data_IF_419683343529
#
_entry.id   IF_419683343529
#
_cell.length_a   1.000
_cell.length_b   1.000
_cell.length_c   1.000
_cell.angle_alpha   90.00
_cell.angle_beta   90.00
_cell.angle_gamma   90.00
#
_symmetry.space_group_name_H-M   'P 1'
#
loop_
_entity.id
_entity.type
_entity.pdbx_description
1 polymer ?
#
# COMPACT_ATOMS: atom_id res chain seq x y z
N UNK A 1 11.06 52.95 -56.62
CA UNK A 1 9.80 53.60 -56.34
C UNK A 1 9.01 51.97 -55.88
N UNK A 2 8.55 52.30 -54.42
CA UNK A 2 6.90 50.84 -53.99
C UNK A 2 6.37 50.44 -54.77
N UNK A 3 6.14 48.91 -53.98
CA UNK A 3 5.96 48.73 -52.68
C UNK A 3 5.71 47.35 -52.69
N UNK A 4 6.34 47.05 -50.79
CA UNK A 4 6.08 46.02 -50.35
C UNK A 4 4.57 45.46 -49.84
N UNK A 5 4.40 43.83 -50.08
CA UNK A 5 3.11 43.57 -48.89
C UNK A 5 3.53 41.77 -48.96
N UNK A 6 3.72 41.92 -47.40
CA UNK A 6 4.05 40.20 -47.09
C UNK A 6 3.75 39.40 -46.99
N UNK A 7 3.42 37.94 -47.41
CA UNK A 7 2.01 37.01 -47.08
C UNK A 7 2.94 35.76 -46.38
N UNK A 8 2.87 35.80 -45.22
CA UNK A 8 3.01 34.18 -44.32
C UNK A 8 2.31 33.22 -45.03
N UNK A 9 2.21 32.45 -44.88
CA UNK A 9 1.90 30.68 -45.25
C UNK A 9 2.18 30.23 -43.76
N UNK A 10 1.25 29.35 -43.15
CA UNK A 10 1.26 29.33 -41.53
C UNK A 10 2.11 27.82 -41.94
N UNK A 11 2.71 27.63 -40.90
CA UNK A 11 2.98 25.85 -40.27
C UNK A 11 2.13 25.56 -39.66
N UNK A 12 1.32 24.08 -40.31
CA UNK A 12 0.77 22.93 -39.12
C UNK A 12 1.14 21.65 -40.01
N UNK A 13 2.04 20.86 -39.92
CA UNK A 13 1.43 19.78 -39.62
C UNK A 13 2.81 18.74 -39.08
N UNK A 14 3.00 18.98 -37.52
CA UNK A 14 3.16 18.13 -36.63
C UNK A 14 2.70 17.85 -35.62
N UNK A 15 1.87 17.47 -35.13
CA UNK A 15 1.36 16.94 -33.86
C UNK A 15 -0.35 16.48 -33.96
N UNK A 16 -0.03 15.19 -34.51
CA UNK A 16 -1.17 14.57 -33.99
C UNK A 16 -0.58 12.40 -34.11
N UNK A 17 0.68 12.50 -33.35
CA UNK A 17 1.08 11.21 -33.53
C UNK A 17 1.58 10.67 -31.99
N UNK A 18 1.55 11.11 -31.26
CA UNK A 18 2.43 11.21 -29.65
C UNK A 18 1.21 10.58 -28.84
N UNK A 19 0.00 11.01 -28.78
CA UNK A 19 -1.08 11.22 -27.59
C UNK A 19 -2.23 9.67 -27.86
N UNK A 20 -1.78 9.04 -28.70
CA UNK A 20 -2.50 7.79 -28.72
C UNK A 20 -1.47 6.31 -28.05
N UNK A 21 -0.38 6.79 -28.59
CA UNK A 21 0.80 5.50 -28.22
C UNK A 21 0.79 5.46 -26.11
N UNK A 22 0.86 7.01 -26.04
CA UNK A 22 0.38 7.22 -24.09
C UNK A 22 -0.53 6.40 -23.74
N UNK A 23 -1.53 6.35 -24.62
CA UNK A 23 -2.92 5.95 -23.59
C UNK A 23 -3.08 4.52 -23.61
N UNK A 24 -2.47 3.63 -24.51
CA UNK A 24 -2.37 2.40 -24.74
C UNK A 24 -1.35 1.31 -23.33
N UNK A 25 -0.17 2.43 -23.18
CA UNK A 25 0.84 2.52 -22.47
C UNK A 25 0.24 2.40 -21.35
N UNK A 26 -0.62 3.27 -20.62
CA UNK A 26 -1.12 3.51 -19.15
C UNK A 26 -2.24 2.42 -18.42
N UNK A 27 -2.66 2.03 -19.30
CA UNK A 27 -3.48 0.76 -18.40
C UNK A 27 -2.72 -0.50 -18.31
N UNK A 28 -1.70 -0.59 -19.63
CA UNK A 28 -0.02 -1.91 -19.13
C UNK A 28 0.56 -1.52 -18.32
N UNK A 29 0.83 -0.01 -18.01
CA UNK A 29 1.72 0.76 -17.25
C UNK A 29 1.96 0.62 -15.54
N UNK A 30 0.39 -0.03 -15.03
CA UNK A 30 0.67 -0.31 -14.02
C UNK A 30 0.57 -1.71 -13.49
N UNK A 31 1.30 -2.73 -14.32
CA UNK A 31 1.81 -4.37 -13.78
C UNK A 31 2.73 -4.06 -12.74
N UNK A 32 1.91 -3.88 -11.06
CA UNK A 32 3.11 -4.88 -10.45
C UNK A 32 3.96 -6.51 -10.96
N UNK A 33 4.77 -6.11 -11.46
CA UNK A 33 5.55 -7.73 -11.61
C UNK A 33 5.59 -8.34 -10.53
N UNK A 34 5.74 -8.42 -9.32
CA UNK A 34 5.70 -9.20 -8.03
C UNK A 34 4.76 -10.09 -8.23
N UNK A 35 3.47 -9.51 -8.62
CA UNK A 35 2.08 -10.11 -8.63
C UNK A 35 1.42 -10.34 -10.10
N UNK A 36 1.75 -11.14 -11.02
CA UNK A 36 1.36 -11.67 -12.35
C UNK A 36 -0.09 -11.74 -11.89
N UNK A 37 -1.28 -11.36 -12.94
CA UNK A 37 -2.24 -11.53 -13.06
C UNK A 37 -2.64 -12.80 -13.16
N UNK A 38 -1.99 -13.92 -13.66
CA UNK A 38 -1.79 -15.32 -13.90
C UNK A 38 -2.15 -16.26 -12.70
N UNK A 39 -1.48 -15.37 -11.21
CA UNK A 39 -1.65 -15.83 -9.65
C UNK A 39 -2.69 -15.70 -8.95
N UNK A 40 -3.43 -14.45 -9.33
CA UNK A 40 -4.35 -14.02 -9.06
C UNK A 40 -5.76 -15.09 -8.52
N UNK A 41 -6.19 -15.95 -9.63
CA UNK A 41 -7.16 -16.88 -9.42
C UNK A 41 -7.14 -17.99 -8.69
N UNK A 42 -5.98 -18.45 -8.23
CA UNK A 42 -5.30 -19.29 -7.08
C UNK A 42 -4.79 -18.49 -6.01
N UNK A 43 -4.63 -17.13 -5.82
CA UNK A 43 -5.04 -16.49 -4.46
C UNK A 43 -6.25 -16.24 -3.56
N UNK A 44 -7.39 -16.24 -4.80
CA UNK A 44 -8.63 -15.92 -4.90
C UNK A 44 -9.10 -17.44 -3.97
N UNK A 45 -8.79 -18.45 -4.20
CA UNK A 45 -9.01 -19.94 -3.62
C UNK A 45 -8.49 -19.92 -2.00
N UNK A 46 -7.82 -19.06 -1.66
CA UNK A 46 -6.76 -19.34 -0.64
C UNK A 46 -7.61 -19.00 0.76
N UNK A 47 -7.67 -19.53 1.47
CA UNK A 47 -7.52 -18.25 2.71
C UNK A 47 -6.85 -17.17 3.67
N UNK A 48 -7.23 -16.91 4.59
CA UNK A 48 -6.32 -15.44 4.98
C UNK A 48 -5.31 -16.07 5.39
N UNK A 49 -5.02 -16.57 6.32
CA UNK A 49 -3.28 -16.83 6.64
C UNK A 49 -2.76 -17.68 5.28
N UNK A 50 -3.51 -18.13 4.51
CA UNK A 50 -2.64 -18.58 3.58
C UNK A 50 -2.25 -17.03 2.56
N UNK A 51 -3.09 -16.89 2.24
CA UNK A 51 -3.43 -15.19 1.39
C UNK A 51 -2.07 -14.64 1.88
N UNK A 52 -2.02 -14.62 3.41
CA UNK A 52 -0.18 -13.79 3.82
C UNK A 52 0.71 -14.38 3.27
N UNK A 53 0.70 -15.73 3.63
CA UNK A 53 1.92 -16.49 4.17
C UNK A 53 2.25 -16.53 2.22
N UNK A 54 1.36 -16.67 1.46
CA UNK A 54 2.03 -16.39 -0.22
C UNK A 54 2.61 -14.82 -0.13
N UNK A 55 1.67 -13.74 -0.25
CA UNK A 55 1.90 -12.70 -0.21
C UNK A 55 3.23 -11.80 0.29
N UNK A 56 3.73 -12.40 1.96
CA UNK A 56 5.06 -12.55 2.49
C UNK A 56 5.89 -13.34 1.46
N UNK A 57 5.80 -14.00 0.96
CA UNK A 57 6.90 -14.63 0.13
C UNK A 57 6.91 -14.01 -1.02
N UNK A 58 5.83 -13.58 -1.73
CA UNK A 58 5.81 -12.57 -3.10
C UNK A 58 6.79 -11.38 -2.71
N UNK A 59 6.25 -10.72 -1.35
CA UNK A 59 6.67 -9.38 -1.09
C UNK A 59 8.35 -9.31 -0.47
N UNK A 60 8.77 -10.58 -0.50
CA UNK A 60 10.16 -10.80 -0.20
C UNK A 60 9.92 -10.21 1.42
N UNK A 61 9.22 -10.30 2.24
CA UNK A 61 9.46 -10.13 3.59
C UNK A 61 9.97 -11.24 4.77
N UNK A 62 11.30 -10.92 5.17
CA UNK A 62 11.52 -11.99 5.93
C UNK A 62 11.52 -11.61 7.30
N UNK A 63 11.59 -10.38 7.88
CA UNK A 63 11.38 -9.74 9.29
C UNK A 63 9.91 -9.16 9.83
N UNK A 64 8.71 -9.62 8.65
CA UNK A 64 7.40 -8.78 9.28
C UNK A 64 7.27 -9.57 10.23
N UNK A 65 7.57 -10.29 11.49
CA UNK A 65 7.41 -10.67 12.77
C UNK A 65 8.42 -9.27 14.23
N UNK A 66 9.20 -8.46 13.35
CA UNK A 66 10.12 -8.00 14.03
C UNK A 66 9.94 -6.63 13.71
N UNK A 67 9.72 -6.30 12.55
CA UNK A 67 9.72 -5.04 11.59
C UNK A 67 8.19 -4.78 11.59
N UNK A 68 8.37 -3.33 12.68
CA UNK A 68 6.70 -2.87 11.92
C UNK A 68 6.51 -2.28 10.78
N UNK A 69 8.24 -1.62 9.75
CA UNK A 69 7.83 -1.90 8.15
C UNK A 69 7.19 -2.84 7.59
N UNK A 70 8.00 -3.96 7.44
CA UNK A 70 7.86 -5.09 6.63
C UNK A 70 5.97 -5.83 7.01
N UNK A 71 5.85 -5.61 8.74
CA UNK A 71 4.88 -5.79 8.90
C UNK A 71 3.07 -5.40 8.52
N UNK A 72 3.65 -3.84 8.70
CA UNK A 72 2.31 -3.16 7.93
C UNK A 72 2.54 -2.51 6.70
N UNK A 73 2.97 -3.18 5.79
CA UNK A 73 3.32 -3.27 4.42
C UNK A 73 2.61 -4.55 4.33
N UNK A 74 3.22 -5.66 4.75
CA UNK A 74 2.18 -7.23 4.47
C UNK A 74 0.72 -6.86 4.88
N UNK A 75 0.07 -6.41 5.87
CA UNK A 75 -0.94 -6.18 6.26
C UNK A 75 -1.87 -5.49 5.08
N UNK A 76 -1.43 -4.26 4.75
CA UNK A 76 -1.85 -3.39 3.87
C UNK A 76 -1.92 -4.21 2.75
N UNK A 77 -1.07 -5.19 1.87
CA UNK A 77 -1.33 -5.97 0.77
C UNK A 77 -2.42 -6.86 0.78
N UNK A 78 -2.24 -7.62 2.01
CA UNK A 78 -3.08 -8.61 2.62
C UNK A 78 -5.01 -8.09 2.64
N UNK A 79 -4.39 -6.78 3.46
CA UNK A 79 -5.97 -6.06 3.47
C UNK A 79 -6.72 -5.32 2.26
N UNK A 80 -5.87 -5.36 0.96
CA UNK A 80 -6.36 -4.49 0.01
C UNK A 80 -6.79 -5.52 -1.25
N UNK A 81 -5.76 -7.03 -1.22
CA UNK A 81 -6.39 -8.15 -2.13
C UNK A 81 -7.34 -8.75 -1.49
N UNK A 82 -7.95 -8.96 -0.03
CA UNK A 82 -9.31 -8.81 0.52
C UNK A 82 -10.16 -8.18 0.44
N UNK A 83 -9.93 -7.21 0.45
CA UNK A 83 -11.02 -6.00 0.46
C UNK A 83 -11.61 -6.27 -1.60
N UNK A 84 -10.86 -6.29 -2.21
CA UNK A 84 -11.14 -6.09 -3.68
C UNK A 84 -11.93 -7.56 -3.80
N UNK A 85 -11.28 -8.58 -3.25
CA UNK A 85 -12.00 -10.31 -3.08
C UNK A 85 -13.55 -9.85 -3.05
N UNK A 86 -13.79 -9.47 -1.78
CA UNK A 86 -14.53 -8.92 -1.04
C UNK A 86 -15.93 -7.93 -1.72
N UNK A 87 -15.69 -6.74 -2.49
CA UNK A 87 -15.79 -6.31 -3.72
C UNK A 87 -16.39 -6.88 -4.58
N UNK A 88 -16.16 -8.10 -4.82
CA UNK A 88 -16.43 -9.19 -6.61
C UNK A 88 -15.88 -8.39 -7.24
N UNK A 89 -14.41 -7.71 -7.48
CA UNK A 89 -13.95 -7.38 -8.66
C UNK A 89 -13.42 -8.74 -8.85
N UNK A 90 -13.46 -8.27 -11.13
CA UNK A 90 -12.59 -9.67 -11.63
C UNK A 90 -11.02 -10.13 -11.09
N UNK A 91 -10.61 -10.90 -11.41
CA UNK A 91 -9.16 -11.16 -11.41
C UNK A 91 -8.17 -10.07 -11.99
N UNK A 92 -8.51 -9.66 -12.97
CA UNK A 92 -8.28 -7.83 -13.65
C UNK A 92 -7.97 -7.11 -12.95
N UNK A 93 -9.16 -6.41 -12.80
CA UNK A 93 -9.63 -5.53 -11.54
C UNK A 93 -8.63 -5.76 -9.82
N UNK A 94 -8.70 -6.58 -9.69
CA UNK A 94 -7.63 -6.85 -8.43
C UNK A 94 -6.60 -6.87 -8.71
N UNK A 95 -5.78 -7.24 -9.87
CA UNK A 95 -4.77 -7.12 -10.29
C UNK A 95 -4.37 -5.69 -10.50
N UNK A 96 -4.87 -4.80 -11.31
CA UNK A 96 -5.05 -3.65 -11.51
C UNK A 96 -5.17 -3.13 -9.87
N UNK A 97 -5.86 -3.13 -8.97
CA UNK A 97 -6.16 -2.11 -7.50
C UNK A 97 -4.92 -2.69 -6.57
N UNK A 98 -4.30 -4.37 -6.74
CA UNK A 98 -2.98 -4.37 -6.12
C UNK A 98 -1.94 -3.34 -6.79
N UNK A 99 -1.85 -2.89 -8.37
CA UNK A 99 -0.95 -2.28 -8.79
C UNK A 99 -0.57 -1.21 -8.43
N UNK A 100 -1.90 -0.24 -7.74
CA UNK A 100 -2.76 1.00 -7.67
C UNK A 100 -1.92 1.04 -5.92
N UNK A 101 -1.76 0.32 -5.28
CA UNK A 101 -1.55 0.15 -3.86
C UNK A 101 -0.21 -0.08 -3.69
N UNK A 102 0.41 -0.29 -4.75
CA UNK A 102 1.97 -1.14 -4.40
C UNK A 102 2.64 0.84 -5.17
N UNK A 103 1.46 1.37 -6.06
CA UNK A 103 2.64 2.13 -6.82
C UNK A 103 2.45 3.66 -5.45
N UNK A 104 1.08 3.61 -5.04
CA UNK A 104 0.71 4.71 -4.40
C UNK A 104 1.91 4.16 -2.80
N UNK A 105 2.00 3.12 -2.46
CA UNK A 105 3.16 3.00 -0.90
C UNK A 105 4.68 3.17 -1.47
N UNK A 106 4.79 3.05 -2.88
CA UNK A 106 6.28 3.43 -3.41
C UNK A 106 6.76 4.96 -3.91
N UNK A 107 5.74 5.28 -4.16
CA UNK A 107 5.49 6.97 -3.67
C UNK A 107 5.69 7.61 -2.75
N UNK A 108 5.24 7.07 -1.47
CA UNK A 108 5.64 7.66 0.10
C UNK A 108 6.92 6.72 -0.29
N UNK A 109 7.74 5.50 -0.24
CA UNK A 109 8.63 4.73 0.53
C UNK A 109 10.27 5.46 -0.30
N UNK A 110 9.75 5.57 -1.77
CA UNK A 110 11.06 5.73 -2.54
C UNK A 110 10.90 6.94 -3.05
N UNK A 111 9.96 7.66 -3.55
CA UNK A 111 9.64 9.24 -4.09
C UNK A 111 9.64 9.92 -2.48
N UNK A 112 9.04 9.84 -1.66
CA UNK A 112 8.78 11.00 -0.53
C UNK A 112 7.83 11.74 -1.08
N UNK A 113 6.79 11.06 -1.96
CA UNK A 113 5.75 11.86 -2.53
C UNK A 113 4.65 12.65 -1.46
N UNK A 114 4.92 13.98 -1.65
CA UNK A 114 3.82 14.60 -0.61
C UNK A 114 2.05 13.88 -0.83
N UNK A 115 0.88 14.33 0.16
CA UNK A 115 -0.51 13.57 -0.21
C UNK A 115 -0.66 14.06 -1.47
N UNK A 116 -0.64 15.51 -1.66
CA UNK A 116 -1.45 15.80 -2.96
C UNK A 116 -0.77 15.69 -4.01
N UNK A 117 0.72 15.13 -4.38
CA UNK A 117 0.66 14.70 -5.70
C UNK A 117 0.78 13.02 -5.76
N UNK A 118 0.72 12.56 -4.50
CA UNK A 118 0.45 11.16 -4.97
C UNK A 118 -1.36 10.79 -5.32
N UNK A 119 -1.61 11.74 -4.32
CA UNK A 119 -3.21 11.64 -5.00
C UNK A 119 -3.52 12.31 -6.45
N UNK A 120 -2.75 12.87 -6.74
CA UNK A 120 -2.73 12.99 -8.67
C UNK A 120 -2.29 11.93 -9.35
N UNK A 121 -1.03 11.47 -8.96
CA UNK A 121 -0.93 10.18 -9.24
C UNK A 121 -1.90 8.74 -9.49
N UNK A 122 -2.61 8.75 -8.30
CA UNK A 122 -3.89 8.01 -8.31
C UNK A 122 -4.88 8.08 -9.01
N UNK A 123 -5.26 9.88 -9.13
CA UNK A 123 -6.45 10.45 -10.10
C UNK A 123 -5.91 9.72 -11.77
N UNK A 124 -4.75 9.87 -12.01
CA UNK A 124 -4.09 9.84 -13.04
C UNK A 124 -4.22 7.90 -13.46
N UNK A 125 -4.03 7.29 -12.83
CA UNK A 125 -4.08 5.92 -12.69
C UNK A 125 -6.18 5.35 -12.81
N UNK A 126 -6.41 6.02 -11.62
CA UNK A 126 -8.04 5.73 -11.82
C UNK A 126 -8.60 6.01 -13.24
N UNK A 127 -8.59 7.43 -13.89
CA UNK A 127 -9.09 7.91 -14.95
C UNK A 127 -8.36 7.18 -16.16
N UNK A 128 -7.32 6.40 -16.38
CA UNK A 128 -7.04 5.81 -17.15
C UNK A 128 -8.10 4.34 -17.62
N UNK A 129 -8.02 3.69 -16.08
CA UNK A 129 -9.15 2.57 -15.98
C UNK A 129 -10.00 2.72 -16.37
N UNK A 130 -11.27 4.26 -16.23
CA UNK A 130 -12.44 3.96 -16.08
C UNK A 130 -12.36 4.46 -17.80
N UNK A 131 -11.57 5.07 -18.37
CA UNK A 131 -11.57 5.47 -19.81
C UNK A 131 -10.81 4.53 -20.75
N UNK A 132 -10.37 3.25 -20.52
CA UNK A 132 -9.69 2.51 -21.64
C UNK A 132 -10.34 2.50 -23.03
N UNK A 133 -10.61 3.01 -23.87
CA UNK A 133 -10.91 3.08 -24.93
C UNK A 133 -9.85 2.81 -26.28
N UNK A 134 -9.68 1.46 -26.17
CA UNK A 134 -8.97 1.06 -27.52
C UNK A 134 -9.23 0.55 -28.35
N UNK A 135 -9.21 1.24 -29.72
CA UNK A 135 -9.81 1.31 -31.35
C UNK A 135 -10.45 0.50 -31.47
N UNK A 136 -11.82 0.56 -31.92
CA UNK A 136 -12.61 -0.76 -32.38
C UNK A 136 -13.05 -2.14 -32.10
N UNK A 137 -14.25 -1.86 -32.01
CA UNK A 137 -15.09 -2.80 -31.48
C UNK A 137 -15.32 -3.35 -30.03
N UNK A 138 -16.64 -3.14 -29.30
CA UNK A 138 -16.88 -3.24 -28.25
C UNK A 138 -15.91 -3.32 -26.92
N UNK A 139 -15.63 -2.30 -26.37
CA UNK A 139 -14.64 -2.33 -24.89
C UNK A 139 -15.26 -1.71 -23.70
N UNK A 140 -15.31 -2.58 -23.03
CA UNK A 140 -16.21 -2.17 -21.84
C UNK A 140 -14.92 -0.94 -20.80
N UNK A 141 -14.84 -0.16 -19.77
CA UNK A 141 -13.89 0.36 -19.12
C UNK A 141 -13.52 -0.91 -17.91
N UNK A 142 -12.30 -0.55 -17.68
CA UNK A 142 -12.00 -1.60 -16.53
C UNK A 142 -12.56 -1.12 -15.30
N UNK A 143 -13.00 -0.52 -15.26
CA UNK A 143 -13.68 -0.10 -13.85
C UNK A 143 -15.11 0.90 -14.21
N UNK A 144 -15.91 0.04 -13.95
CA UNK A 144 -17.39 0.99 -13.80
C UNK A 144 -17.48 1.87 -13.02
N UNK A 145 -18.70 2.94 -12.63
CA UNK A 145 -18.74 4.16 -11.86
C UNK A 145 -18.64 3.34 -10.64
N UNK A 146 -19.22 2.56 -10.13
CA UNK A 146 -19.96 1.87 -8.60
C UNK A 146 -18.20 1.45 -8.27
N UNK A 147 -17.58 0.52 -9.09
CA UNK A 147 -16.20 0.13 -8.80
C UNK A 147 -15.01 0.86 -8.75
N UNK A 148 -14.82 2.10 -9.80
CA UNK A 148 -14.28 3.40 -9.05
C UNK A 148 -14.27 3.58 -7.71
N UNK A 149 -15.45 4.36 -7.81
CA UNK A 149 -16.34 4.82 -6.35
C UNK A 149 -16.02 4.30 -4.81
N UNK A 150 -15.60 2.67 -5.13
CA UNK A 150 -15.51 1.74 -4.38
C UNK A 150 -13.86 1.87 -3.93
N UNK A 151 -12.91 1.56 -4.87
CA UNK A 151 -11.98 1.73 -4.73
C UNK A 151 -11.36 3.59 -4.44
N UNK A 152 -11.92 4.08 -4.63
CA UNK A 152 -11.87 5.66 -4.24
C UNK A 152 -12.16 5.65 -2.94
N UNK A 153 -13.16 5.43 -2.61
CA UNK A 153 -13.56 5.05 -1.01
C UNK A 153 -12.25 4.19 -0.08
N UNK A 154 -12.25 2.83 -0.60
CA UNK A 154 -11.20 2.30 -0.01
C UNK A 154 -10.14 3.15 0.69
N UNK A 155 -8.93 3.31 -0.86
CA UNK A 155 -7.93 4.13 -1.46
C UNK A 155 -7.67 5.23 0.18
N UNK A 156 -8.98 5.95 0.23
CA UNK A 156 -9.06 7.35 0.43
C UNK A 156 -9.07 6.69 2.31
N UNK A 157 -9.66 5.74 2.73
CA UNK A 157 -9.72 5.53 3.98
C UNK A 157 -8.59 4.25 4.30
N UNK A 158 -8.03 3.72 3.68
CA UNK A 158 -6.82 2.90 4.09
C UNK A 158 -5.29 3.74 4.03
N UNK A 159 -5.54 4.45 3.02
CA UNK A 159 -3.81 5.31 2.80
C UNK A 159 -4.40 6.47 3.07
N UNK A 160 -4.88 7.13 2.22
CA UNK A 160 -4.85 9.27 2.89
C UNK A 160 -5.26 9.41 3.39
N UNK A 161 -6.46 8.78 4.47
CA UNK A 161 -6.30 9.81 5.63
C UNK A 161 -5.59 9.03 6.89
N UNK A 162 -4.62 8.46 6.78
CA UNK A 162 -3.32 8.05 7.31
C UNK A 162 -2.14 8.37 7.11
N UNK A 163 -2.02 9.24 5.70
CA UNK A 163 -0.79 9.29 5.28
C UNK A 163 0.62 9.75 5.54
N UNK A 164 0.42 10.54 6.87
CA UNK A 164 1.32 10.97 7.64
C UNK A 164 1.84 9.81 8.66
N UNK A 165 1.40 9.20 8.56
CA UNK A 165 1.40 7.67 9.80
C UNK A 165 2.60 6.93 8.78
N UNK A 166 1.97 6.71 7.02
CA UNK A 166 3.08 6.36 6.36
C UNK A 166 4.30 6.95 5.93
N UNK A 167 4.42 8.00 6.13
CA UNK A 167 5.35 8.93 6.10
C UNK A 167 6.41 8.77 7.01
N UNK A 168 5.78 8.86 8.18
CA UNK A 168 6.46 8.56 9.87
C UNK A 168 7.20 7.24 9.56
N UNK A 169 6.17 6.37 9.06
CA UNK A 169 6.61 4.79 9.12
C UNK A 169 8.12 4.67 8.18
N UNK A 170 7.85 5.15 6.86
CA UNK A 170 9.20 5.48 6.30
C UNK A 170 10.14 6.00 6.38
N UNK A 171 9.92 7.23 6.63
CA UNK A 171 11.46 8.17 7.08
C UNK A 171 12.20 7.73 8.50
N UNK A 172 11.21 7.53 9.35
CA UNK A 172 11.85 7.25 11.09
C UNK A 172 12.90 6.02 11.02
N UNK A 173 14.29 6.32 11.39
CA UNK A 173 15.29 5.26 11.79
C UNK A 173 14.83 5.11 13.23
N UNK A 174 15.12 3.53 13.41
CA UNK A 174 14.99 3.50 14.58
C UNK A 174 15.97 3.69 15.65
N UNK A 175 17.49 3.99 14.86
CA UNK A 175 18.26 4.53 15.89
C UNK A 175 18.12 5.58 16.81
N UNK A 176 17.10 6.85 16.00
CA UNK A 176 17.08 8.33 17.03
C UNK A 176 15.91 7.83 18.32
N UNK A 177 15.28 6.94 18.17
CA UNK A 177 14.33 7.06 19.30
C UNK A 177 15.03 5.86 20.65
N UNK A 178 16.01 5.37 20.29
CA UNK A 178 17.11 4.40 21.24
C UNK A 178 17.77 5.42 21.70
N UNK A 179 18.37 6.77 21.24
CA UNK A 179 19.35 7.41 21.36
C UNK A 179 18.88 8.67 22.58
N UNK A 180 17.47 8.85 22.85
CA UNK A 180 16.86 9.87 23.72
C UNK A 180 16.40 8.73 25.19
N UNK A 181 16.51 7.34 24.94
CA UNK A 181 15.29 7.15 26.30
C UNK A 181 16.94 6.18 27.45
N UNK A 182 17.62 7.16 27.91
CA UNK A 182 18.60 6.41 29.02
C UNK A 182 17.97 5.33 29.82
N UNK A 183 18.62 3.97 29.92
CA UNK A 183 17.78 3.10 30.43
C UNK A 183 18.38 2.68 31.82
N UNK A 184 17.51 3.85 32.36
CA UNK A 184 17.50 3.33 34.16
C UNK A 184 17.09 2.68 34.53
N UNK A 185 17.87 0.92 34.39
CA UNK A 185 17.16 0.00 34.87
C UNK A 185 17.83 0.61 36.54
N UNK A 186 16.81 0.77 37.24
CA UNK A 186 16.87 0.61 38.93
C UNK A 186 17.27 -0.87 38.97
N UNK A 187 18.14 -1.31 39.54
CA UNK A 187 18.80 -2.41 40.11
C UNK A 187 18.71 -2.00 41.75
N UNK A 188 16.91 -2.69 41.68
CA UNK A 188 16.87 -3.33 43.43
C UNK A 188 17.70 -4.20 44.07
N UNK A 189 19.08 -3.79 44.28
CA UNK A 189 19.62 -4.77 44.79
C UNK A 189 19.13 -5.33 46.15
N UNK A 190 18.42 -6.15 46.49
CA UNK A 190 17.58 -6.95 47.75
C UNK A 190 18.73 -6.73 48.95
N UNK A 191 18.70 -5.62 49.28
CA UNK A 191 19.57 -5.45 51.09
C UNK A 191 18.67 -6.13 51.97
N UNK A 192 19.19 -7.20 52.61
CA UNK A 192 18.43 -7.70 54.05
C UNK A 192 17.45 -9.17 53.26
N UNK A 193 18.32 -9.97 53.07
CA UNK A 193 17.30 -11.26 53.04
C UNK A 193 16.52 -11.26 53.91
N UNK A 194 15.04 -11.43 53.62
CA UNK A 194 14.30 -11.83 54.52
C UNK A 194 14.42 -13.08 54.96
N UNK A 195 14.92 -13.18 56.47
CA UNK A 195 14.71 -13.90 57.60
C UNK A 195 13.01 -14.90 57.52
N UNK A 196 13.38 -15.98 57.08
CA UNK A 196 11.78 -16.59 57.47
C UNK A 196 11.23 -16.44 58.36
N UNK A 197 9.83 -16.54 58.12
CA UNK A 197 9.16 -16.20 59.35
C UNK A 197 8.66 -17.25 59.82
N UNK A 198 9.53 -17.26 60.66
CA UNK A 198 9.01 -18.73 61.74
C UNK A 198 8.33 -17.85 63.08
N UNK A 199 7.17 -17.89 62.83
CA UNK A 199 5.78 -17.77 63.94
C UNK A 199 5.12 -19.05 64.18
N UNK A 200 5.30 -19.49 65.26
CA UNK A 200 4.86 -20.82 64.88
C UNK A 200 3.26 -20.80 65.43
N UNK A 201 2.76 -22.15 64.02
CA UNK A 201 1.40 -22.37 64.28
C UNK A 201 1.31 -23.55 65.86
N UNK A 202 0.40 -22.75 66.23
CA UNK A 202 0.21 -23.88 68.04
C UNK A 202 -0.44 -24.76 67.85
N UNK A 203 -0.04 -26.15 67.43
CA UNK A 203 -0.54 -27.36 67.62
C UNK A 203 -1.53 -28.22 68.81
N UNK A 204 -2.61 -27.02 68.72
CA UNK A 204 -3.79 -27.61 69.10
C UNK A 204 -5.17 -27.63 68.53
N UNK A 205 -5.11 -28.36 67.57
CA UNK A 205 -6.41 -29.21 67.34
C UNK A 205 -6.53 -30.17 67.62
N UNK A 206 -7.42 -30.44 68.75
CA UNK A 206 -7.64 -31.65 69.21
C UNK A 206 -8.91 -32.21 68.28
N UNK A 207 -7.93 -33.38 68.18
CA UNK A 207 -9.15 -34.23 67.47
C UNK A 207 -10.46 -34.93 68.59
N UNK A 208 -11.53 -34.46 68.54
CA UNK A 208 -12.46 -35.42 69.69
C UNK A 208 -13.98 -35.34 68.63
#
# INVERSE_FOLDING_TARGET
>A
MSAGATRREKTDKAKVKDSNLEKEETVFLLQWDALPHQQIPELLHRSGNELQAELKEILGFRNYQTCMKEAALLDYYVCGFWWAKEANFTPIQISFTMAVLHMLLNNIREKQMVLVENLMEFAKALGAACCCSTSETDTTSLLDKEDAMALISYIRNSLFQKYTLYELLFTTSREELLTGMERTIEVFSCQDALTPLEEGISTHICLQ
#
